data_IF_212924375096
#
_entry.id   IF_212924375096
#
_cell.length_a   1.000
_cell.length_b   1.000
_cell.length_c   1.000
_cell.angle_alpha   90.00
_cell.angle_beta   90.00
_cell.angle_gamma   90.00
#
_symmetry.space_group_name_H-M   'P 1'
#
loop_
_entity.id
_entity.type
_entity.pdbx_description
1 polymer ?
#
# COMPACT_ATOMS: atom_id res chain seq x y z
N UNK A 1 -1.48 -16.06 15.53
CA UNK A 1 -0.72 -16.96 15.09
C UNK A 1 -1.57 -18.24 15.37
N UNK A 2 -1.71 -18.94 16.68
CA UNK A 2 -2.53 -19.84 16.34
C UNK A 2 -3.65 -20.09 15.24
N UNK A 3 -3.98 -19.71 14.80
CA UNK A 3 -4.80 -19.68 13.44
C UNK A 3 -4.46 -19.07 11.99
N UNK A 4 -3.43 -19.49 12.53
CA UNK A 4 -2.10 -19.44 10.78
C UNK A 4 -1.76 -18.15 10.29
N UNK A 5 -2.61 -16.88 10.96
CA UNK A 5 -2.08 -15.96 10.46
C UNK A 5 -0.70 -15.77 10.25
N UNK A 6 0.25 -15.15 9.46
CA UNK A 6 1.61 -14.78 9.36
C UNK A 6 2.22 -13.13 9.13
N UNK A 7 1.20 -12.54 9.27
CA UNK A 7 1.43 -11.11 8.64
C UNK A 7 0.51 -10.46 9.93
N UNK A 8 1.23 -9.22 9.91
CA UNK A 8 0.12 -8.42 11.03
C UNK A 8 0.33 -6.66 10.05
N UNK A 9 -1.00 -6.65 9.48
CA UNK A 9 -1.09 -5.03 9.25
C UNK A 9 -1.56 -4.24 10.26
N UNK A 10 -0.48 -3.72 10.67
CA UNK A 10 -0.63 -2.59 11.96
C UNK A 10 -0.79 -1.36 10.83
N UNK A 11 -2.46 -1.00 10.61
CA UNK A 11 -3.11 0.46 10.11
C UNK A 11 -2.58 1.82 11.64
N UNK A 12 -1.87 1.48 12.56
CA UNK A 12 -2.21 2.43 13.40
C UNK A 12 -0.44 2.86 13.59
N UNK A 13 0.19 2.41 12.41
CA UNK A 13 1.52 3.12 12.83
C UNK A 13 2.39 3.11 13.93
N UNK A 14 2.77 1.85 14.78
CA UNK A 14 3.37 1.32 15.72
C UNK A 14 2.91 2.20 17.00
N UNK A 15 0.96 2.23 16.65
CA UNK A 15 1.25 2.58 18.22
C UNK A 15 0.51 2.06 19.24
N UNK A 16 0.86 0.39 18.87
CA UNK A 16 1.00 -0.73 20.13
C UNK A 16 2.20 -1.27 19.81
N UNK A 17 2.94 -0.60 20.90
CA UNK A 17 4.25 -1.63 20.63
C UNK A 17 4.43 -2.96 21.12
N UNK A 18 3.43 -3.60 21.93
CA UNK A 18 3.74 -5.24 21.88
C UNK A 18 3.72 -5.70 20.43
N UNK A 19 2.93 -5.18 19.75
CA UNK A 19 2.68 -5.84 18.27
C UNK A 19 3.88 -5.95 17.40
N UNK A 20 5.04 -4.96 17.62
CA UNK A 20 6.31 -5.61 16.91
C UNK A 20 7.15 -6.97 17.76
N UNK A 21 7.44 -6.82 19.33
CA UNK A 21 7.59 -7.54 19.67
C UNK A 21 6.68 -8.75 19.68
N UNK A 22 5.34 -9.04 19.64
CA UNK A 22 4.74 -10.05 19.12
C UNK A 22 5.42 -10.75 17.69
N UNK A 23 5.40 -9.74 16.89
CA UNK A 23 5.55 -9.90 15.61
C UNK A 23 7.28 -10.69 15.17
N UNK A 24 8.51 -9.69 15.70
CA UNK A 24 9.74 -10.28 15.96
C UNK A 24 9.17 -12.02 16.91
N UNK A 25 9.01 -12.12 17.88
CA UNK A 25 8.88 -13.51 18.70
C UNK A 25 8.41 -14.40 17.87
N UNK A 26 7.82 -14.08 17.28
CA UNK A 26 7.37 -15.30 15.81
C UNK A 26 7.56 -15.34 14.47
N UNK A 27 8.57 -14.46 14.59
CA UNK A 27 8.69 -14.52 12.72
C UNK A 27 7.65 -13.69 11.68
N UNK A 28 6.58 -12.94 12.23
CA UNK A 28 5.86 -12.67 10.99
C UNK A 28 6.25 -11.62 10.31
N UNK A 29 5.28 -11.62 9.35
CA UNK A 29 5.50 -10.23 8.42
C UNK A 29 5.01 -8.98 9.23
N UNK A 30 5.89 -7.80 8.74
CA UNK A 30 4.71 -6.55 9.47
C UNK A 30 4.49 -5.44 8.11
N UNK A 31 3.21 -4.64 8.68
CA UNK A 31 2.99 -3.73 7.65
C UNK A 31 3.29 -2.03 8.15
N UNK A 32 4.19 -1.56 7.90
CA UNK A 32 4.37 -0.35 8.37
C UNK A 32 3.91 0.20 7.95
N UNK A 33 2.52 1.12 8.49
CA UNK A 33 1.57 2.03 8.07
C UNK A 33 1.82 3.48 8.25
N UNK A 34 1.28 4.53 7.39
CA UNK A 34 1.59 5.88 7.82
C UNK A 34 0.38 6.32 8.38
N UNK A 35 0.01 7.30 9.01
CA UNK A 35 -0.74 7.64 9.59
C UNK A 35 -1.18 9.13 9.87
N UNK A 36 0.21 9.83 9.58
CA UNK A 36 0.57 11.47 10.18
C UNK A 36 0.27 11.73 11.19
N UNK A 37 0.33 10.88 12.46
CA UNK A 37 0.18 11.39 13.71
C UNK A 37 -1.06 10.85 14.38
N UNK A 38 -2.09 10.69 13.11
CA UNK A 38 -3.28 10.32 13.82
C UNK A 38 -3.22 9.30 14.40
N UNK A 39 -4.09 9.20 15.77
CA UNK A 39 -4.77 8.68 16.82
C UNK A 39 -5.19 7.36 16.55
N UNK A 40 -5.52 6.27 17.23
CA UNK A 40 -6.63 5.46 17.12
C UNK A 40 -8.20 5.82 16.97
N UNK A 41 -8.79 5.40 16.61
CA UNK A 41 -10.53 5.91 16.70
C UNK A 41 -10.63 6.87 16.64
N UNK A 42 -9.79 8.45 16.52
CA UNK A 42 -9.82 9.72 16.49
C UNK A 42 -10.45 9.77 15.41
N UNK A 43 -11.35 11.12 15.76
CA UNK A 43 -11.79 11.79 14.03
C UNK A 43 -10.51 12.19 13.11
N UNK A 44 -10.57 12.22 12.02
CA UNK A 44 -9.71 12.40 10.91
C UNK A 44 -9.44 14.08 11.42
N UNK A 45 -8.31 14.66 12.01
CA UNK A 45 -7.41 15.68 12.08
C UNK A 45 -6.72 15.85 10.81
N UNK A 46 -7.23 16.99 10.08
CA UNK A 46 -6.52 17.58 8.68
C UNK A 46 -5.09 17.92 9.15
N UNK A 47 -3.85 16.76 8.71
CA UNK A 47 -2.70 16.81 8.50
C UNK A 47 -2.11 17.63 7.76
N UNK A 48 -0.99 18.73 8.37
CA UNK A 48 -0.75 19.16 7.28
C UNK A 48 0.86 18.15 6.83
N UNK A 49 0.77 18.68 5.82
CA UNK A 49 2.33 17.94 5.29
C UNK A 49 3.26 19.24 4.79
N UNK A 50 4.78 19.40 4.93
CA UNK A 50 5.73 20.21 3.96
C UNK A 50 5.22 19.47 2.38
N UNK A 51 5.68 18.38 2.47
CA UNK A 51 5.76 17.22 1.68
C UNK A 51 4.90 15.59 2.03
N UNK A 52 4.13 15.32 1.48
CA UNK A 52 3.57 14.09 2.04
C UNK A 52 4.22 13.03 1.43
N UNK A 53 5.09 13.39 1.20
CA UNK A 53 5.83 11.48 0.55
C UNK A 53 6.99 11.47 1.05
N UNK A 54 8.14 12.63 1.44
CA UNK A 54 8.76 12.88 1.91
C UNK A 54 8.43 12.18 3.83
N UNK A 55 7.28 12.54 4.16
CA UNK A 55 6.90 12.28 5.52
C UNK A 55 6.56 11.04 5.71
N UNK A 56 5.43 10.64 4.48
CA UNK A 56 5.37 9.00 4.24
C UNK A 56 7.18 7.80 4.96
N UNK A 57 7.87 8.61 3.80
CA UNK A 57 9.03 7.60 3.77
C UNK A 57 9.68 7.59 4.85
N UNK A 58 9.58 8.77 5.53
CA UNK A 58 10.72 8.79 6.76
C UNK A 58 10.02 8.67 7.81
N UNK A 59 8.93 8.34 8.34
CA UNK A 59 8.21 7.90 9.24
C UNK A 59 7.73 6.14 9.08
N UNK A 60 7.63 5.87 7.59
CA UNK A 60 7.60 4.27 7.45
C UNK A 60 8.95 3.65 7.83
N UNK A 61 10.29 4.21 7.35
CA UNK A 61 10.97 3.65 7.09
C UNK A 61 11.63 3.93 8.55
N UNK A 62 11.43 4.74 9.84
CA UNK A 62 11.62 4.82 10.98
C UNK A 62 10.69 3.45 11.61
N UNK A 63 9.37 3.29 11.49
CA UNK A 63 8.95 2.39 11.87
C UNK A 63 9.27 0.61 11.23
N UNK A 64 10.10 0.79 10.07
CA UNK A 64 10.78 -0.71 9.62
C UNK A 64 11.74 -0.80 10.26
N UNK A 65 12.48 0.37 10.83
CA UNK A 65 13.72 0.06 11.12
C UNK A 65 13.18 -0.72 12.79
N UNK A 66 12.31 -0.54 13.35
CA UNK A 66 11.83 -0.16 14.66
C UNK A 66 11.61 -2.18 14.59
N UNK A 67 10.37 -2.34 13.26
CA UNK A 67 10.20 -3.66 13.00
C UNK A 67 11.35 -4.63 13.21
N UNK A 68 12.55 -4.15 12.81
CA UNK A 68 14.00 -5.09 12.18
C UNK A 68 15.05 -4.87 13.90
N UNK A 69 14.35 -4.03 14.57
CA UNK A 69 15.34 -3.91 15.62
C UNK A 69 14.33 -4.83 16.79
N UNK A 70 12.86 -4.88 16.74
CA UNK A 70 12.07 -5.87 17.46
C UNK A 70 12.35 -7.54 17.10
N UNK A 71 13.34 -8.02 15.69
CA UNK A 71 13.70 -8.81 15.69
C UNK A 71 12.46 -9.87 14.20
N UNK A 72 11.56 -8.77 13.68
CA UNK A 72 10.84 -9.27 12.44
C UNK A 72 11.58 -9.35 11.10
N UNK A 73 11.57 -10.35 10.40
CA UNK A 73 12.45 -10.56 9.76
C UNK A 73 12.58 -9.65 8.19
N UNK A 74 13.59 -8.66 7.99
CA UNK A 74 13.78 -7.32 7.16
C UNK A 74 12.73 -8.23 5.66
N UNK A 75 12.97 -9.22 5.57
CA UNK A 75 12.38 -9.90 4.36
C UNK A 75 11.29 -9.48 3.95
N UNK A 76 10.37 -9.56 5.60
CA UNK A 76 8.84 -9.95 5.35
C UNK A 76 8.00 -8.69 6.14
N UNK A 77 9.02 -7.17 5.92
CA UNK A 77 8.81 -6.15 5.81
C UNK A 77 7.81 -5.08 4.98
N UNK A 78 6.55 -4.69 4.86
CA UNK A 78 6.20 -3.84 3.96
C UNK A 78 5.49 -2.21 4.58
N UNK A 79 5.88 -1.45 3.68
CA UNK A 79 5.49 -0.33 3.93
C UNK A 79 4.08 0.19 3.24
N UNK A 80 3.49 0.78 4.22
CA UNK A 80 2.45 1.44 3.66
C UNK A 80 1.73 2.79 3.66
N UNK A 81 1.95 3.46 2.78
CA UNK A 81 1.26 4.84 2.49
C UNK A 81 -0.01 5.42 3.25
N UNK A 82 -0.90 4.26 3.50
CA UNK A 82 -1.93 4.30 3.82
C UNK A 82 -2.84 5.50 3.10
N UNK A 83 -3.51 5.59 2.18
CA UNK A 83 -4.18 6.57 1.62
C UNK A 83 -5.23 7.13 2.42
N UNK A 84 -5.95 7.03 3.53
CA UNK A 84 -7.26 7.07 3.69
C UNK A 84 -7.29 7.98 5.55
N UNK A 85 -5.42 7.78 5.85
CA UNK A 85 -5.32 8.07 7.32
C UNK A 85 -4.52 9.95 7.13
N UNK A 86 -5.27 10.08 7.53
CA UNK A 86 -4.29 11.57 7.76
C UNK A 86 -4.07 12.62 6.38
N UNK A 87 -4.62 12.10 5.12
CA UNK A 87 -5.09 12.49 4.11
C UNK A 87 -5.65 13.08 3.20
N UNK A 88 -5.79 13.96 2.45
CA UNK A 88 -7.09 14.16 2.03
C UNK A 88 -6.56 13.72 -0.16
N UNK A 89 -7.60 13.98 -0.67
CA UNK A 89 -7.57 13.58 -2.14
C UNK A 89 -6.17 14.20 -2.77
N UNK A 90 -5.73 15.23 -2.23
CA UNK A 90 -4.31 15.89 -3.36
C UNK A 90 -3.40 14.61 -2.87
N UNK A 91 -3.17 14.57 -1.39
CA UNK A 91 -2.14 14.06 -0.74
C UNK A 91 -2.06 12.73 -1.39
N UNK A 92 -3.49 11.78 -1.58
CA UNK A 92 -3.69 10.60 -2.19
C UNK A 92 -2.88 10.55 -3.59
N UNK A 93 -3.57 11.67 -4.47
CA UNK A 93 -2.70 11.94 -5.99
C UNK A 93 -1.36 11.70 -5.82
N UNK A 94 -0.84 12.58 -4.92
CA UNK A 94 0.64 12.97 -4.86
C UNK A 94 1.55 11.84 -4.84
N UNK A 95 0.92 11.02 -3.75
CA UNK A 95 1.48 9.79 -2.97
C UNK A 95 1.24 8.31 -4.39
N UNK A 96 0.57 8.82 -4.79
CA UNK A 96 0.14 7.58 -6.59
C UNK A 96 1.19 8.34 -7.64
N UNK A 97 1.66 9.80 -7.88
CA UNK A 97 2.06 10.13 -8.81
C UNK A 97 3.43 10.13 -8.64
N UNK A 98 3.79 10.06 -7.08
CA UNK A 98 5.23 10.16 -6.82
C UNK A 98 5.96 8.56 -5.97
N UNK A 99 4.81 7.66 -6.41
CA UNK A 99 5.27 6.09 -5.88
C UNK A 99 6.36 5.75 -5.80
N UNK A 100 7.07 5.75 -7.04
CA UNK A 100 8.07 5.29 -7.07
C UNK A 100 9.45 5.79 -6.58
N UNK A 101 9.37 7.01 -6.41
CA UNK A 101 10.24 7.41 -4.56
C UNK A 101 9.53 6.32 -3.25
N UNK A 102 8.68 6.37 -3.25
CA UNK A 102 8.49 5.12 -2.45
C UNK A 102 8.85 3.87 -2.48
N UNK A 103 8.88 3.40 -4.11
CA UNK A 103 9.48 2.06 -4.76
C UNK A 103 11.31 2.09 -4.47
N UNK A 104 11.37 3.12 -4.31
CA UNK A 104 13.00 3.54 -4.62
C UNK A 104 13.80 3.22 -3.14
N UNK A 105 13.08 3.06 -2.07
CA UNK A 105 13.20 3.14 -0.55
C UNK A 105 14.09 1.70 -0.78
N UNK A 106 13.47 0.83 -1.39
CA UNK A 106 14.01 -0.55 -1.31
C UNK A 106 13.13 -1.72 -0.36
N UNK A 107 12.26 -0.77 0.69
CA UNK A 107 11.41 -1.13 1.08
C UNK A 107 10.14 -1.65 -0.19
N UNK A 108 9.69 -3.14 0.27
CA UNK A 108 8.50 -3.59 -0.49
C UNK A 108 7.00 -3.01 0.00
N UNK A 109 6.28 -2.34 -1.28
CA UNK A 109 5.16 -1.27 -1.01
C UNK A 109 4.27 -1.72 -0.78
N UNK A 110 3.31 -1.64 0.09
CA UNK A 110 1.76 -2.08 0.02
C UNK A 110 1.11 -0.89 -0.67
N UNK A 111 -0.15 -1.19 -0.95
CA UNK A 111 -1.19 -0.22 -1.18
C UNK A 111 -2.15 -0.44 -1.08
N UNK A 112 -3.39 -0.20 -0.43
CA UNK A 112 -4.85 -0.35 -0.44
C UNK A 112 -6.06 0.98 -1.35
N UNK A 113 -5.87 0.99 -2.27
CA UNK A 113 -6.43 1.69 -2.92
C UNK A 113 -8.00 1.65 -3.08
N UNK A 114 -8.76 0.41 -3.15
CA UNK A 114 -10.09 -0.12 -3.36
C UNK A 114 -11.14 0.98 -2.98
N UNK A 115 -11.79 1.70 -4.02
CA UNK A 115 -12.77 2.23 -3.98
C UNK A 115 -13.03 3.33 -2.81
N UNK A 116 -12.01 4.16 -2.18
CA UNK A 116 -11.13 4.99 -1.50
C UNK A 116 -11.85 6.41 -1.95
N UNK A 117 -11.84 7.27 -0.96
CA UNK A 117 -12.30 8.57 -1.13
C UNK A 117 -12.08 9.55 -2.55
N UNK A 118 -10.27 9.41 -2.54
CA UNK A 118 -9.21 9.78 -3.49
C UNK A 118 -9.89 9.58 -5.02
N UNK A 119 -10.63 8.48 -5.12
CA UNK A 119 -11.28 7.90 -6.28
C UNK A 119 -12.31 8.48 -6.81
N UNK A 120 -13.13 8.65 -5.36
CA UNK A 120 -14.53 9.06 -5.51
C UNK A 120 -14.66 10.64 -5.85
N UNK A 121 -14.13 11.25 -5.04
CA UNK A 121 -13.58 12.70 -4.97
C UNK A 121 -13.27 13.23 -6.46
N UNK A 122 -12.34 12.62 -7.01
CA UNK A 122 -11.48 12.99 -8.39
C UNK A 122 -12.56 12.58 -9.58
N UNK A 123 -13.03 11.33 -9.16
CA UNK A 123 -14.35 11.09 -10.52
C UNK A 123 -15.68 11.83 -10.71
N UNK A 124 -16.30 12.14 -9.25
CA UNK A 124 -17.20 12.50 -8.64
C UNK A 124 -18.20 11.61 -8.65
N UNK A 125 -17.70 10.45 -8.65
CA UNK A 125 -18.74 9.09 -8.37
C UNK A 125 -18.68 8.62 -6.75
N UNK A 126 -20.21 8.21 -6.56
CA UNK A 126 -20.20 7.30 -5.21
C UNK A 126 -19.70 5.78 -5.13
N UNK A 127 -19.62 4.94 -3.95
CA UNK A 127 -18.30 4.18 -3.44
C UNK A 127 -18.20 2.72 -5.10
N UNK A 128 -19.51 2.86 -5.33
CA UNK A 128 -20.83 1.90 -5.99
C UNK A 128 -19.87 1.73 -7.44
N UNK A 129 -19.70 2.84 -8.01
CA UNK A 129 -19.19 3.31 -9.25
C UNK A 129 -17.66 3.76 -9.16
N UNK A 130 -16.65 3.02 -8.09
CA UNK A 130 -15.47 3.77 -7.88
C UNK A 130 -14.25 2.40 -8.52
N UNK A 131 -15.05 1.89 -9.39
CA UNK A 131 -14.09 0.28 -9.42
C UNK A 131 -12.91 0.97 -10.21
N UNK A 132 -13.54 1.14 -11.45
CA UNK A 132 -12.44 1.61 -12.57
C UNK A 132 -11.37 2.61 -12.26
N UNK A 133 -12.29 3.76 -11.32
CA UNK A 133 -10.99 4.77 -10.67
C UNK A 133 -9.82 3.87 -9.65
N UNK A 134 -10.08 2.83 -9.34
CA UNK A 134 -10.01 2.07 -8.31
C UNK A 134 -8.28 1.11 -9.13
N UNK A 135 -8.96 0.51 -10.29
CA UNK A 135 -8.08 -0.46 -11.02
C UNK A 135 -7.15 0.68 -11.92
N UNK A 136 -7.30 1.82 -12.16
CA UNK A 136 -6.22 2.96 -12.70
C UNK A 136 -5.35 2.76 -12.26
N UNK A 137 -5.79 3.83 -10.97
CA UNK A 137 -5.01 3.53 -9.68
C UNK A 137 -4.28 2.72 -9.60
N UNK A 138 -4.32 1.46 -9.80
CA UNK A 138 -3.80 0.28 -9.41
C UNK A 138 -2.45 -0.35 -10.14
N UNK A 139 -3.37 0.12 -11.79
CA UNK A 139 -2.09 0.02 -12.87
C UNK A 139 -0.89 1.09 -13.14
N UNK A 140 -1.55 2.37 -12.57
CA UNK A 140 -0.22 3.26 -12.60
C UNK A 140 0.59 3.24 -11.11
N UNK A 141 0.40 2.57 -9.92
CA UNK A 141 1.08 2.16 -9.02
C UNK A 141 1.95 0.63 -9.43
N UNK A 142 1.00 -0.22 -10.05
CA UNK A 142 1.71 -1.31 -10.55
C UNK A 142 2.89 -1.57 -11.77
N UNK A 143 2.96 -0.30 -12.59
CA UNK A 143 3.85 0.26 -13.18
C UNK A 143 5.05 0.64 -12.72
N UNK A 144 4.70 1.31 -11.40
CA UNK A 144 5.97 2.01 -10.84
C UNK A 144 6.65 0.92 -9.84
N UNK A 145 5.86 -0.25 -9.43
CA UNK A 145 7.03 -1.23 -8.84
C UNK A 145 6.07 -1.45 -7.58
N UNK A 146 5.03 -0.89 -7.20
CA UNK A 146 4.65 -0.89 -5.75
C UNK A 146 4.12 -2.87 -6.05
N UNK A 147 4.82 -3.34 -4.65
CA UNK A 147 4.72 -4.79 -4.89
C UNK A 147 2.98 -5.32 -4.36
N UNK A 148 2.61 -5.26 -3.75
CA UNK A 148 1.26 -5.79 -3.22
C UNK A 148 0.13 -4.97 -2.84
N UNK A 149 -1.01 -5.11 -3.38
CA UNK A 149 -2.28 -4.47 -3.60
C UNK A 149 -3.19 -4.98 -2.34
N UNK A 150 -3.70 -4.45 -0.86
CA UNK A 150 -4.76 -4.84 -0.62
C UNK A 150 -6.18 -4.54 -1.53
N UNK A 151 -7.12 -5.75 -2.02
CA UNK A 151 -8.22 -4.53 -2.74
C UNK A 151 -9.27 -5.95 -2.01
N UNK A 152 -10.58 -5.40 -2.39
CA UNK A 152 -11.90 -5.66 -2.44
C UNK A 152 -12.04 -6.73 -3.71
N UNK A 153 -12.14 -5.82 -4.87
CA UNK A 153 -11.73 -6.67 -6.25
C UNK A 153 -10.96 -7.46 -6.74
N UNK A 154 -10.41 -8.45 -5.91
CA UNK A 154 -9.02 -9.03 -5.62
C UNK A 154 -8.59 -9.63 -7.25
N UNK A 155 -9.53 -10.52 -7.94
CA UNK A 155 -9.79 -10.79 -9.59
C UNK A 155 -9.50 -9.55 -10.41
N UNK A 156 -10.48 -8.58 -10.21
CA UNK A 156 -10.10 -7.31 -11.55
C UNK A 156 -8.70 -7.15 -10.81
N UNK A 157 -8.30 -6.76 -9.84
CA UNK A 157 -6.97 -6.19 -9.64
C UNK A 157 -5.81 -7.18 -9.57
N UNK A 158 -6.06 -8.23 -9.72
CA UNK A 158 -5.05 -9.18 -10.09
C UNK A 158 -5.14 -9.21 -11.90
N UNK A 159 -5.68 -9.16 -12.34
CA UNK A 159 -6.08 -9.01 -13.93
C UNK A 159 -5.28 -7.97 -14.28
N UNK A 160 -5.35 -6.57 -13.84
CA UNK A 160 -5.14 -5.49 -14.10
C UNK A 160 -3.06 -5.48 -13.56
N UNK A 161 -2.87 -6.37 -12.84
CA UNK A 161 -1.41 -6.30 -12.14
C UNK A 161 -0.80 -7.16 -13.13
N UNK A 162 -1.10 -8.57 -13.52
CA UNK A 162 -0.59 -9.13 -14.55
C UNK A 162 -0.84 -8.72 -15.72
N UNK A 163 -1.88 -7.35 -16.55
CA UNK A 163 -1.77 -7.20 -17.49
C UNK A 163 -0.76 -5.80 -17.60
N UNK A 164 -0.61 -5.29 -16.61
CA UNK A 164 0.94 -4.24 -16.53
C UNK A 164 2.03 -4.73 -17.05
N UNK A 165 2.07 -5.53 -15.85
CA UNK A 165 3.83 -6.70 -16.08
C UNK A 165 3.59 -7.40 -17.33
N UNK A 166 2.36 -7.66 -18.03
CA UNK A 166 2.68 -8.32 -19.84
C UNK A 166 3.16 -6.65 -20.54
N UNK A 167 2.47 -5.70 -20.32
CA UNK A 167 3.04 -4.69 -21.03
C UNK A 167 4.36 -4.32 -20.71
N UNK A 168 5.14 -4.32 -19.53
CA UNK A 168 6.24 -4.10 -19.50
C UNK A 168 7.04 -5.32 -20.11
N UNK A 169 6.71 -6.53 -20.30
CA UNK A 169 7.97 -7.61 -20.43
C UNK A 169 7.71 -8.39 -19.73
N UNK A 170 7.23 -8.71 -18.08
CA UNK A 170 7.70 -9.26 -17.23
C UNK A 170 7.13 -10.17 -16.91
N UNK A 171 6.06 -10.46 -17.58
CA UNK A 171 4.58 -11.35 -17.44
C UNK A 171 4.14 -11.56 -18.64
N UNK A 172 4.57 -13.57 -19.24
CA UNK A 172 4.41 -13.64 -20.68
C UNK A 172 2.75 -14.21 -20.66
N UNK A 173 1.77 -13.87 -21.82
CA UNK A 173 0.73 -14.04 -21.96
C UNK A 173 0.19 -16.00 -21.52
N UNK A 174 -0.53 -15.84 -21.00
CA UNK A 174 -1.34 -17.10 -20.74
C UNK A 174 -1.35 -18.21 -21.65
N UNK A 175 -2.16 -17.45 -22.85
CA UNK A 175 -2.43 -18.16 -24.15
C UNK A 175 -2.36 -17.64 -25.19
N UNK A 176 -1.12 -17.01 -25.88
CA UNK A 176 -1.19 -16.31 -27.14
C UNK A 176 -1.46 -17.34 -28.33
N UNK A 177 -2.52 -17.30 -28.72
CA UNK A 177 -2.89 -17.80 -29.54
C UNK A 177 -3.29 -16.84 -31.24
N UNK A 178 -3.15 -15.63 -31.08
CA UNK A 178 -3.75 -15.07 -32.11
C UNK A 178 -2.05 -14.55 -32.86
N UNK A 179 -1.82 -14.80 -34.03
CA UNK A 179 -0.79 -14.28 -34.74
C UNK A 179 0.74 -15.18 -34.83
N UNK A 180 0.06 -16.61 -34.03
CA UNK A 180 1.36 -17.42 -34.04
C UNK A 180 0.74 -18.28 -34.95
N UNK A 181 1.54 -18.32 -36.24
CA UNK A 181 1.77 -18.91 -37.67
C UNK A 181 2.60 -20.18 -37.28
#
# INVERSE_FOLDING_TARGET
IKAGANLINDTWAGHDPELLEVAGAHGMGYVCSHTGGALPRTNPVRVRYDDVVDDVISETGKLAQRAVDAGVPEDRILIDPTHDFGKNTYHGLELLRRCNELVATGWPVLMALSNKDFVGETLDRPVEQRVPGTLAATAHAAAAGVAVFRSHQVSETLDVCRMTLAISGDFAPLHPVRGLV
#
